data_IF_457985149585
#
_entry.id   IF_457985149585
#
_cell.length_a   1.000
_cell.length_b   1.000
_cell.length_c   1.000
_cell.angle_alpha   90.00
_cell.angle_beta   90.00
_cell.angle_gamma   90.00
#
_symmetry.space_group_name_H-M   'P 1'
#
loop_
_entity.id
_entity.type
_entity.pdbx_description
1 polymer ?
#
# COMPACT_ATOMS: atom_id res chain seq x y z
N UNK A 1 -35.06 2.12 3.65
CA UNK A 1 -34.20 2.73 2.80
C UNK A 1 -35.21 3.62 2.00
N UNK A 2 -34.88 4.98 1.86
CA UNK A 2 -35.92 5.62 0.64
C UNK A 2 -35.50 5.97 -0.56
N UNK A 3 -35.70 4.73 -1.29
CA UNK A 3 -35.36 4.95 -2.62
C UNK A 3 -35.91 6.35 -3.99
N UNK A 4 -35.19 6.93 -4.08
CA UNK A 4 -36.08 8.28 -5.09
C UNK A 4 -34.96 8.40 -5.94
N UNK A 5 -35.84 8.36 -7.42
CA UNK A 5 -34.77 9.32 -8.65
C UNK A 5 -34.17 10.23 -8.16
N UNK A 6 -32.67 10.66 -8.00
CA UNK A 6 -31.79 11.61 -7.49
C UNK A 6 -30.81 11.92 -8.92
N UNK A 7 -30.82 13.43 -8.85
CA UNK A 7 -29.95 14.02 -9.70
C UNK A 7 -28.75 13.65 -10.01
N UNK A 8 -28.05 12.73 -11.02
CA UNK A 8 -26.41 12.56 -10.83
C UNK A 8 -25.62 13.82 -11.14
N UNK A 9 -24.45 13.28 -10.63
CA UNK A 9 -23.62 14.61 -10.01
C UNK A 9 -21.94 14.12 -10.30
N UNK A 10 -21.02 15.11 -10.69
CA UNK A 10 -19.84 14.18 -11.28
C UNK A 10 -18.85 15.36 -10.32
N UNK A 11 -17.84 14.83 -9.95
CA UNK A 11 -17.15 15.36 -9.18
C UNK A 11 -15.76 14.94 -8.75
N UNK A 12 -14.74 16.56 -9.69
CA UNK A 12 -13.39 16.21 -9.70
C UNK A 12 -12.68 16.03 -8.14
N UNK A 13 -12.21 15.16 -8.58
CA UNK A 13 -10.77 14.59 -7.54
C UNK A 13 -9.20 14.33 -7.93
N UNK A 14 -8.51 15.21 -6.70
CA UNK A 14 -7.41 14.88 -7.24
C UNK A 14 -6.00 14.15 -6.36
N UNK A 15 -5.41 13.58 -7.05
CA UNK A 15 -4.39 13.12 -6.35
C UNK A 15 -3.20 12.93 -6.69
N UNK A 16 -2.04 12.57 -6.01
CA UNK A 16 -0.27 11.93 -6.67
C UNK A 16 -0.69 10.48 -7.31
N UNK A 17 -1.84 9.59 -6.66
CA UNK A 17 -1.79 8.50 -7.26
C UNK A 17 -3.17 8.08 -6.39
N UNK A 18 -3.49 6.88 -7.35
CA UNK A 18 -5.06 6.62 -6.47
C UNK A 18 -4.37 4.92 -6.10
N UNK A 19 -3.26 4.40 -5.71
CA UNK A 19 -3.07 3.24 -5.38
C UNK A 19 -3.77 2.56 -4.35
N UNK A 20 -4.64 1.55 -4.21
CA UNK A 20 -5.05 0.88 -3.31
C UNK A 20 -4.61 -0.30 -2.69
N UNK A 21 -4.83 -0.99 -1.80
CA UNK A 21 -4.36 -2.35 -1.50
C UNK A 21 -5.23 -3.14 -2.52
N UNK A 22 -6.28 -2.98 -2.96
CA UNK A 22 -7.38 -4.06 -3.74
C UNK A 22 -6.61 -3.73 -5.42
N UNK A 23 -5.84 -2.44 -5.91
CA UNK A 23 -4.59 -2.63 -6.66
C UNK A 23 -4.15 -3.87 -7.05
N UNK A 24 -3.23 -4.10 -5.77
CA UNK A 24 -2.51 -5.30 -5.92
C UNK A 24 -2.64 -6.86 -6.00
N UNK A 25 -4.20 -7.04 -5.19
CA UNK A 25 -5.06 -7.48 -4.78
C UNK A 25 -5.34 -8.09 -5.82
N UNK A 26 -6.06 -7.75 -6.85
CA UNK A 26 -6.83 -7.89 -8.05
C UNK A 26 -5.29 -9.15 -8.73
N UNK A 27 -4.45 -8.62 -8.64
CA UNK A 27 -3.25 -9.45 -9.59
C UNK A 27 -2.98 -10.40 -8.51
N UNK A 28 -2.46 -10.21 -7.44
CA UNK A 28 -2.23 -11.08 -6.84
C UNK A 28 -3.28 -12.48 -6.91
N UNK A 29 -4.30 -12.28 -6.65
CA UNK A 29 -5.87 -13.31 -6.96
C UNK A 29 -5.53 -14.28 -8.02
N UNK A 30 -5.16 -14.05 -9.19
CA UNK A 30 -4.56 -14.68 -10.45
C UNK A 30 -3.46 -15.50 -10.34
N UNK A 31 -2.68 -15.98 -9.45
CA UNK A 31 -1.83 -16.45 -9.34
C UNK A 31 -0.55 -16.15 -9.99
N UNK A 32 0.70 -17.51 -10.27
CA UNK A 32 1.66 -16.73 -10.56
C UNK A 32 2.19 -15.76 -11.37
N UNK A 33 1.25 -15.99 -12.71
CA UNK A 33 0.91 -15.05 -13.38
C UNK A 33 1.38 -13.07 -12.95
N UNK A 34 0.22 -12.84 -12.34
CA UNK A 34 -0.24 -11.84 -11.90
C UNK A 34 1.00 -11.41 -11.05
N UNK A 35 1.69 -12.18 -10.45
CA UNK A 35 2.92 -11.72 -9.42
C UNK A 35 3.49 -10.81 -10.03
N UNK A 36 4.26 -10.93 -11.38
CA UNK A 36 4.75 -9.95 -12.12
C UNK A 36 4.43 -8.65 -11.84
N UNK A 37 3.38 -8.44 -12.41
CA UNK A 37 2.29 -7.30 -12.16
C UNK A 37 1.98 -6.79 -10.50
N UNK A 38 2.22 -7.34 -9.91
CA UNK A 38 2.62 -6.72 -8.74
C UNK A 38 3.56 -6.21 -8.44
N UNK A 39 4.48 -7.02 -8.40
CA UNK A 39 6.10 -6.48 -8.38
C UNK A 39 6.19 -5.04 -9.01
N UNK A 40 6.09 -4.65 -10.40
CA UNK A 40 6.05 -3.83 -11.06
C UNK A 40 5.18 -2.48 -10.60
N UNK A 41 3.72 -2.69 -10.20
CA UNK A 41 3.30 -2.25 -9.15
C UNK A 41 3.90 -1.58 -7.68
N UNK A 42 4.52 -2.35 -7.31
CA UNK A 42 5.45 -2.28 -5.84
C UNK A 42 6.27 -1.40 -6.49
N UNK A 43 7.13 -1.84 -7.18
CA UNK A 43 8.52 -0.92 -7.71
C UNK A 43 7.93 0.29 -8.78
N UNK A 44 6.58 0.63 -8.94
CA UNK A 44 6.46 2.50 -9.56
C UNK A 44 6.11 3.25 -8.17
N UNK A 45 5.22 2.27 -6.93
CA UNK A 45 5.02 2.58 -5.83
C UNK A 45 6.05 3.11 -5.12
N UNK A 46 6.81 2.61 -5.47
CA UNK A 46 8.43 2.87 -4.29
C UNK A 46 8.96 4.14 -4.75
N UNK A 47 9.38 3.97 -6.18
CA UNK A 47 9.97 4.87 -7.08
C UNK A 47 9.38 6.47 -6.95
N UNK A 48 8.01 6.81 -7.29
CA UNK A 48 7.66 7.55 -7.17
C UNK A 48 6.80 8.34 -6.06
N UNK A 49 6.60 7.28 -5.10
CA UNK A 49 5.67 7.43 -4.05
C UNK A 49 6.87 7.49 -2.19
N UNK A 50 7.88 6.37 -2.28
CA UNK A 50 8.53 5.88 -1.48
C UNK A 50 10.41 6.43 -1.86
N UNK A 51 10.75 6.82 -2.81
CA UNK A 51 12.03 7.40 -2.93
C UNK A 51 13.01 6.89 -2.14
N UNK A 52 13.04 7.58 -0.60
CA UNK A 52 14.02 7.02 0.30
C UNK A 52 14.13 5.84 0.32
N UNK A 53 13.67 5.01 0.11
CA UNK A 53 12.94 3.82 0.20
C UNK A 53 14.02 2.48 -0.35
N UNK A 54 14.68 3.02 -1.79
CA UNK A 54 15.57 2.63 -2.65
C UNK A 54 16.53 3.00 -2.15
N UNK A 55 17.48 3.82 -1.15
CA UNK A 55 18.00 4.10 -0.79
C UNK A 55 18.99 3.50 0.61
N UNK A 56 17.85 3.08 1.23
CA UNK A 56 17.87 1.93 2.07
C UNK A 56 18.65 0.65 1.66
N UNK A 57 19.81 0.59 2.36
CA UNK A 57 20.84 -0.51 2.01
C UNK A 57 20.23 -1.92 2.85
N UNK A 58 20.09 -2.59 1.84
CA UNK A 58 19.76 -4.19 1.98
C UNK A 58 20.06 -5.04 3.18
N UNK A 59 20.98 -4.43 3.88
CA UNK A 59 21.70 -4.60 4.93
C UNK A 59 20.54 -4.49 5.97
N UNK A 60 19.72 -3.73 6.27
CA UNK A 60 18.68 -3.83 7.62
C UNK A 60 17.77 -5.15 6.67
N UNK A 61 17.64 -6.33 7.10
CA UNK A 61 17.14 -7.46 7.86
C UNK A 61 15.61 -6.92 8.15
N UNK A 62 15.03 -6.82 7.55
CA UNK A 62 12.95 -6.82 8.38
C UNK A 62 12.96 -8.02 9.08
N UNK A 63 13.26 -8.42 9.63
CA UNK A 63 13.00 -9.45 10.49
C UNK A 63 11.65 -9.34 11.11
N UNK A 64 10.69 -9.70 10.06
CA UNK A 64 9.41 -9.88 10.95
C UNK A 64 9.53 -11.50 11.80
N UNK A 65 9.63 -11.41 13.00
CA UNK A 65 9.36 -12.69 13.70
C UNK A 65 8.56 -12.23 14.09
N UNK A 66 7.51 -13.48 14.00
CA UNK A 66 6.01 -13.68 14.39
C UNK A 66 6.22 -13.82 15.69
N UNK A 67 5.10 -12.98 16.47
CA UNK A 67 5.87 -12.42 18.27
C UNK A 67 5.41 -13.71 19.19
N UNK A 68 7.18 -14.09 19.60
CA UNK A 68 6.57 -14.90 21.29
C UNK A 68 6.62 -13.20 22.02
N UNK A 69 5.99 -13.47 22.83
CA UNK A 69 5.10 -12.22 23.79
C UNK A 69 6.67 -11.36 24.85
N UNK A 70 7.43 -11.15 24.60
CA UNK A 70 8.67 -10.47 25.33
C UNK A 70 9.64 -9.51 24.35
N UNK A 71 9.01 -8.93 22.81
CA UNK A 71 9.59 -7.82 22.43
C UNK A 71 9.57 -5.96 22.63
N UNK A 72 10.60 -5.28 22.45
CA UNK A 72 9.89 -4.11 22.22
C UNK A 72 9.28 -3.51 21.66
N UNK A 73 8.05 -2.96 22.50
CA UNK A 73 7.16 -1.89 21.81
C UNK A 73 7.69 -1.30 20.86
N UNK A 74 7.26 -1.26 19.47
CA UNK A 74 7.43 -0.42 18.18
C UNK A 74 6.78 0.95 18.67
N UNK A 75 7.34 2.26 18.93
CA UNK A 75 6.37 3.21 19.42
C UNK A 75 6.00 3.43 18.06
N UNK A 76 4.91 3.72 17.80
CA UNK A 76 3.77 3.83 16.47
C UNK A 76 3.87 5.04 16.28
N UNK A 77 3.69 5.84 17.27
CA UNK A 77 3.01 7.33 17.51
C UNK A 77 3.87 8.23 17.01
N UNK A 78 5.17 7.74 16.22
CA UNK A 78 5.90 8.94 15.57
C UNK A 78 5.37 8.84 13.99
N UNK A 79 4.55 8.11 13.55
CA UNK A 79 4.10 8.18 11.86
C UNK A 79 3.56 9.47 12.14
N UNK A 80 3.73 10.30 11.04
CA UNK A 80 3.44 11.57 11.25
C UNK A 80 2.18 12.22 10.25
N UNK A 81 1.20 10.81 9.86
CA UNK A 81 -0.20 10.49 9.07
C UNK A 81 -1.01 9.66 10.27
N UNK A 82 -0.74 9.26 11.48
CA UNK A 82 -1.39 8.97 12.69
C UNK A 82 -1.99 9.87 13.03
#
# INVERSE_FOLDING_TARGET
GNPKDEPGAIVCRVAQSFLRFGSYQIHAKRGGEGLAIVRTLAEYTIRHHFPHIENTTKSESLSFKTGDEDDPVVDLTSNKYA
#
